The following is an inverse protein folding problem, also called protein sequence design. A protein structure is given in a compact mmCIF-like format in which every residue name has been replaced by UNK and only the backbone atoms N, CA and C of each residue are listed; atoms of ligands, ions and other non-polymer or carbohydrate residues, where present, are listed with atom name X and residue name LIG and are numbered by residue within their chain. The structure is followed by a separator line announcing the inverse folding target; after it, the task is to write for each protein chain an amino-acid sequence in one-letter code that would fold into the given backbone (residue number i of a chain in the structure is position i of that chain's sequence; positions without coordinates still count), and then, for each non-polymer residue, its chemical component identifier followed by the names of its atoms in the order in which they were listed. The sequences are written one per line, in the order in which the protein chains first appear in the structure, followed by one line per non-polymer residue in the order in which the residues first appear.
data_IF_129754944110
#
_entry.id   IF_129754944110
#
_cell.length_a   1.000
_cell.length_b   1.000
_cell.length_c   1.000
_cell.angle_alpha   90.00
_cell.angle_beta   90.00
_cell.angle_gamma   90.00
#
_symmetry.space_group_name_H-M   'P 1'
#
loop_
_entity.id
_entity.type
_entity.pdbx_description
1 polymer ?
#
# COMPACT_ATOMS: atom_id res chain seq x y z
N UNK A 1 -12.96 -5.47 -19.13
CA UNK A 1 -12.73 -6.74 -18.38
C UNK A 1 -11.61 -7.24 -17.81
N UNK A 2 -10.84 -7.04 -17.44
CA UNK A 2 -10.16 -7.42 -16.33
C UNK A 2 -9.81 -6.84 -14.82
N UNK A 3 -10.29 -5.73 -15.16
CA UNK A 3 -10.43 -4.94 -13.48
C UNK A 3 -12.22 -6.04 -13.01
N UNK A 4 -12.97 -6.52 -13.79
CA UNK A 4 -13.96 -7.17 -12.82
C UNK A 4 -13.49 -8.34 -12.16
N UNK A 5 -12.41 -8.96 -13.05
CA UNK A 5 -12.27 -10.26 -12.59
C UNK A 5 -11.06 -11.00 -11.41
N UNK A 6 -10.27 -9.84 -11.41
CA UNK A 6 -9.58 -9.34 -10.36
C UNK A 6 -10.06 -9.03 -9.16
N UNK A 7 -11.08 -7.63 -9.14
CA UNK A 7 -12.13 -7.18 -8.10
C UNK A 7 -12.55 -8.37 -7.52
N UNK A 8 -12.84 -9.50 -8.24
CA UNK A 8 -13.69 -10.80 -7.89
C UNK A 8 -13.14 -11.17 -7.05
N UNK A 9 -11.33 -11.75 -7.22
CA UNK A 9 -10.56 -12.09 -6.84
C UNK A 9 -10.62 -11.56 -5.70
N UNK A 10 -9.81 -10.46 -5.49
CA UNK A 10 -9.53 -9.89 -4.39
C UNK A 10 -10.65 -9.70 -3.36
N UNK A 11 -11.64 -9.73 -3.88
CA UNK A 11 -12.89 -9.80 -2.88
C UNK A 11 -13.48 -11.68 -2.11
N UNK A 12 -12.98 -12.36 -3.01
CA UNK A 12 -12.91 -13.68 -2.82
C UNK A 12 -11.80 -14.35 -1.41
N UNK A 13 -10.66 -13.21 -1.93
CA UNK A 13 -9.63 -13.87 -0.87
C UNK A 13 -9.84 -13.30 0.58
N UNK A 14 -10.67 -11.88 0.65
CA UNK A 14 -10.39 -10.84 0.93
C UNK A 14 -11.67 -11.29 2.48
N UNK A 15 -12.84 -11.71 1.69
CA UNK A 15 -13.85 -11.94 2.49
C UNK A 15 -14.64 -13.37 2.69
N UNK A 16 -14.35 -14.33 1.19
CA UNK A 16 -14.74 -15.81 1.33
C UNK A 16 -13.51 -16.73 1.81
N UNK A 17 -12.42 -16.05 2.26
CA UNK A 17 -11.36 -16.94 3.00
C UNK A 17 -11.06 -18.19 1.72
N UNK A 18 -10.55 -17.41 0.70
CA UNK A 18 -10.12 -18.23 -0.62
C UNK A 18 -8.45 -18.23 -0.64
N UNK A 19 -7.67 -18.65 0.35
CA UNK A 19 -6.47 -18.59 0.81
C UNK A 19 -5.14 -19.12 -0.44
N UNK A 20 -6.15 -19.90 -0.79
CA UNK A 20 -5.46 -20.64 -2.58
C UNK A 20 -5.33 -19.22 -3.36
N UNK A 21 -5.82 -18.21 -3.07
CA UNK A 21 -5.79 -17.26 -4.35
C UNK A 21 -4.27 -16.84 -3.67
N UNK A 22 -4.10 -16.51 -2.73
CA UNK A 22 -2.95 -15.61 -2.07
C UNK A 22 -1.81 -15.93 -2.99
N UNK A 23 -1.35 -16.74 -3.65
CA UNK A 23 -0.20 -17.16 -4.61
C UNK A 23 -0.41 -16.58 -6.21
N UNK A 24 -1.61 -16.24 -6.62
CA UNK A 24 -1.60 -15.04 -8.01
C UNK A 24 -1.57 -13.86 -7.44
N UNK A 25 -2.64 -13.83 -6.52
CA UNK A 25 -2.47 -12.21 -5.71
C UNK A 25 -1.13 -11.66 -5.78
N UNK A 26 -0.34 -12.57 -4.80
CA UNK A 26 1.15 -12.40 -4.45
C UNK A 26 2.00 -11.71 -6.01
N UNK A 27 1.99 -12.87 -6.72
CA UNK A 27 2.79 -12.59 -8.01
C UNK A 27 2.24 -11.51 -8.78
N UNK A 28 1.08 -10.89 -8.84
CA UNK A 28 0.54 -9.75 -9.46
C UNK A 28 0.90 -8.58 -8.34
N UNK A 29 0.91 -8.50 -7.51
CA UNK A 29 1.24 -7.85 -6.39
C UNK A 29 3.56 -7.35 -6.46
N UNK A 30 3.31 -8.50 -6.49
CA UNK A 30 5.15 -8.61 -6.95
C UNK A 30 5.55 -7.64 -8.18
N UNK A 31 4.37 -8.10 -9.04
CA UNK A 31 5.00 -7.18 -10.21
C UNK A 31 4.70 -5.88 -10.24
N UNK A 32 3.77 -5.47 -9.54
CA UNK A 32 3.49 -4.00 -9.45
C UNK A 32 4.83 -3.23 -8.53
N UNK A 33 4.91 -3.82 -7.05
CA UNK A 33 6.01 -3.44 -6.63
C UNK A 33 7.43 -3.71 -7.59
N UNK A 34 7.62 -4.29 -8.66
CA UNK A 34 9.36 -4.22 -9.26
C UNK A 34 9.19 -3.08 -9.93
N UNK A 35 7.79 -2.94 -10.99
CA UNK A 35 7.76 -1.66 -12.13
C UNK A 35 7.58 -0.28 -10.96
N UNK A 36 7.28 -0.23 -9.54
CA UNK A 36 7.07 1.10 -9.11
C UNK A 36 8.72 1.38 -8.49
N UNK A 37 9.28 0.28 -7.96
CA UNK A 37 10.43 0.90 -6.91
C UNK A 37 11.89 0.38 -7.77
N UNK A 38 13.04 0.86 -7.23
CA UNK A 38 13.65 0.74 -7.66
C UNK A 38 14.55 -0.68 -7.24
N UNK A 39 16.15 -0.34 -7.72
CA UNK A 39 17.00 -1.74 -7.10
C UNK A 39 16.74 -1.55 -5.50
N UNK A 40 17.00 -2.39 -5.12
CA UNK A 40 17.65 -2.42 -3.23
C UNK A 40 17.12 -2.96 -2.29
N UNK A 41 16.83 -3.00 -1.02
CA UNK A 41 16.13 -3.75 0.00
C UNK A 41 14.94 -2.66 -0.24
N UNK A 42 13.41 -3.88 -0.11
CA UNK A 42 12.30 -3.57 -0.28
C UNK A 42 11.86 -3.77 1.28
N UNK A 43 11.24 -2.58 1.88
CA UNK A 43 10.14 -2.74 2.98
C UNK A 43 9.08 -2.73 2.45
N UNK A 44 8.02 -4.07 2.62
CA UNK A 44 7.09 -4.03 2.52
C UNK A 44 5.74 -3.65 3.73
N UNK A 45 5.11 -2.76 3.57
CA UNK A 45 4.43 -2.17 4.97
C UNK A 45 2.93 -2.21 4.05
N UNK A 46 2.40 -3.32 4.82
CA UNK A 46 0.86 -3.89 4.97
C UNK A 46 -0.26 -2.75 5.24
N UNK A 47 -1.17 -2.35 4.49
CA UNK A 47 -1.50 -1.27 5.24
C UNK A 47 -2.96 -1.87 6.14
N UNK A 48 -3.32 -1.85 7.38
CA UNK A 48 -3.82 -2.70 8.15
C UNK A 48 -5.22 -2.38 8.01
N UNK A 49 -6.03 -3.57 7.65
CA UNK A 49 -7.55 -3.34 7.20
C UNK A 49 -8.40 -2.63 8.32
N UNK A 50 -8.92 -1.99 8.41
CA UNK A 50 -10.23 -0.96 9.46
C UNK A 50 -10.91 -2.60 9.61
N UNK A 51 -11.02 -3.36 8.94
CA UNK A 51 -12.26 -4.84 8.92
C UNK A 51 -11.77 -5.43 9.95
N UNK A 52 -10.02 -5.67 9.76
CA UNK A 52 -9.89 -6.20 10.72
C UNK A 52 -9.66 -6.20 12.42
N UNK A 53 -10.90 -5.23 12.87
CA UNK A 53 -11.63 -5.60 13.98
C UNK A 53 -12.30 -6.72 13.70
N UNK A 54 -12.99 -6.78 12.87
CA UNK A 54 -13.95 -8.46 12.60
C UNK A 54 -13.25 -9.62 12.65
N UNK A 55 -11.66 -10.18 13.16
CA UNK A 55 -11.40 -10.97 13.21
C UNK A 55 -11.16 -11.96 14.18
N UNK A 56 -12.62 -12.90 13.81
CA UNK A 56 -13.04 -14.03 14.37
C UNK A 56 -12.80 -15.52 13.39
N UNK A 57 -12.43 -15.00 12.57
CA UNK A 57 -12.31 -15.73 10.96
C UNK A 57 -11.68 -16.37 9.90
N UNK A 58 -10.27 -16.24 10.02
CA UNK A 58 -8.97 -16.08 9.70
C UNK A 58 -7.90 -15.38 9.27
N UNK A 59 -7.10 -14.91 10.04
CA UNK A 59 -5.48 -14.30 10.43
C UNK A 59 -5.98 -12.92 9.30
N UNK A 60 -4.32 -12.27 9.43
CA UNK A 60 -4.33 -10.82 8.53
C UNK A 60 -3.84 -11.34 7.60
N UNK A 61 -5.06 -11.18 6.43
CA UNK A 61 -4.94 -11.30 4.76
C UNK A 61 -3.86 -10.42 4.14
N UNK A 62 -3.92 -9.28 4.66
CA UNK A 62 -2.77 -8.39 3.91
C UNK A 62 -1.34 -8.78 4.45
N UNK A 63 -0.88 -9.42 5.75
CA UNK A 63 0.08 -9.55 6.51
C UNK A 63 0.29 -10.91 5.43
N UNK A 64 -0.07 -11.77 5.08
CA UNK A 64 -0.24 -13.14 4.56
C UNK A 64 0.57 -13.00 3.09
N UNK A 65 -0.31 -11.43 2.26
CA UNK A 65 -0.24 -11.48 0.98
C UNK A 65 1.19 -10.58 0.89
N UNK A 66 1.88 -9.91 1.93
CA UNK A 66 2.36 -9.00 1.95
C UNK A 66 4.26 -10.05 2.27
N UNK A 67 3.60 -11.31 2.71
CA UNK A 67 4.59 -11.80 3.53
C UNK A 67 5.05 -13.15 1.93
N UNK A 68 4.13 -13.29 1.10
CA UNK A 68 4.24 -14.54 -0.02
C UNK A 68 4.68 -13.68 -0.99
N UNK A 69 4.24 -12.06 -1.03
CA UNK A 69 5.04 -11.53 -2.28
C UNK A 69 6.80 -10.93 -1.69
N UNK A 70 7.11 -10.85 -0.83
CA UNK A 70 8.42 -10.73 0.05
C UNK A 70 9.14 -12.00 -0.46
N UNK A 71 8.65 -13.50 0.19
CA UNK A 71 9.42 -14.82 -0.58
C UNK A 71 9.25 -14.49 -1.88
N UNK A 72 8.50 -14.20 -3.15
CA UNK A 72 8.81 -14.10 -4.29
C UNK A 72 9.40 -13.47 -4.78
N UNK A 73 9.65 -11.69 -4.60
CA UNK A 73 10.69 -11.48 -4.58
C UNK A 73 12.28 -11.63 -3.93
N UNK A 74 12.35 -12.15 -3.21
CA UNK A 74 13.63 -12.41 -2.71
C UNK A 74 13.89 -13.72 -3.67
N UNK A 75 13.26 -14.90 -3.90
CA UNK A 75 13.50 -15.51 -4.88
C UNK A 75 14.22 -15.21 -6.39
N UNK A 76 13.51 -14.18 -6.32
CA UNK A 76 14.12 -13.04 -7.76
C UNK A 76 15.29 -12.54 -7.59
N UNK A 77 15.86 -12.95 -6.25
CA UNK A 77 17.10 -11.98 -6.03
C UNK A 77 16.66 -10.42 -5.62
N UNK A 78 15.49 -9.73 -5.39
CA UNK A 78 15.19 -8.95 -4.78
C UNK A 78 14.97 -8.57 -3.26
N UNK A 79 15.87 -8.58 -2.78
CA UNK A 79 16.22 -8.53 -0.95
C UNK A 79 14.68 -7.71 -0.78
N UNK A 80 13.76 -8.24 0.14
CA UNK A 80 12.30 -7.72 1.09
C UNK A 80 11.79 -8.21 2.01
N UNK A 81 11.55 -7.15 3.19
CA UNK A 81 11.01 -7.82 4.14
C UNK A 81 9.64 -7.03 4.84
N UNK A 82 9.30 -7.82 5.28
CA UNK A 82 7.86 -7.14 5.48
C UNK A 82 8.03 -6.51 7.07
N UNK A 83 7.44 -5.22 7.28
CA UNK A 83 7.69 -4.38 8.21
C UNK A 83 6.18 -3.56 8.60
N UNK A 84 5.55 -4.19 9.70
CA UNK A 84 4.25 -3.92 10.27
C UNK A 84 4.47 -2.09 11.15
N UNK A 85 4.67 -1.37 10.56
CA UNK A 85 4.72 -0.19 10.81
C UNK A 85 3.58 0.60 11.54
N UNK A 86 2.72 0.27 10.61
CA UNK A 86 1.15 1.08 10.77
C UNK A 86 0.24 0.09 11.66
N UNK A 87 -0.71 1.11 12.45
CA UNK A 87 -1.69 0.68 13.14
C UNK A 87 -2.94 0.91 12.89
N UNK A 88 -4.10 0.70 12.68
CA UNK A 88 -5.42 1.36 13.16
C UNK A 88 -5.36 2.42 14.21
N UNK A 89 -5.73 3.46 14.24
CA UNK A 89 -5.70 4.53 15.58
C UNK A 89 -6.76 5.00 15.70
N UNK A 90 -7.50 5.30 14.48
CA UNK A 90 -9.15 5.80 14.53
C UNK A 90 -10.13 5.10 13.91
N UNK A 91 -11.27 4.74 14.18
CA UNK A 91 -12.34 4.23 13.60
C UNK A 91 -12.99 5.50 12.63
N UNK A 92 -12.63 4.86 11.49
CA UNK A 92 -13.09 6.27 10.02
C UNK A 92 -14.85 5.55 10.09
N UNK A 93 -15.57 6.54 9.72
CA UNK A 93 -16.84 6.35 9.83
C UNK A 93 -17.33 5.80 9.01
N UNK A 94 -18.36 5.22 8.55
CA UNK A 94 -18.65 4.40 7.33
C UNK A 94 -18.87 5.54 5.99
N UNK A 95 -18.08 4.65 4.75
CA UNK A 95 -17.78 5.76 3.95
C UNK A 95 -18.58 5.82 2.31
N UNK A 96 -20.05 5.02 2.96
CA UNK A 96 -21.42 5.11 2.00
C UNK A 96 -21.85 6.54 2.55
N UNK A 97 -21.81 6.92 0.77
CA UNK A 97 -22.78 8.25 0.66
C UNK A 97 -21.37 9.69 0.95
N UNK A 98 -20.04 9.37 1.53
CA UNK A 98 -19.36 10.38 1.52
C UNK A 98 -18.44 11.02 0.37
N UNK A 99 -18.36 11.89 -0.41
CA UNK A 99 -17.48 12.43 -1.20
C UNK A 99 -15.89 11.92 -1.41
N UNK A 100 -15.40 12.42 -2.45
CA UNK A 100 -13.69 12.08 -2.44
C UNK A 100 -12.89 13.18 -1.50
N UNK A 101 -13.68 13.94 -1.34
CA UNK A 101 -13.06 14.81 -0.08
C UNK A 101 -12.99 14.60 1.47
N UNK A 102 -14.53 14.11 1.44
CA UNK A 102 -14.71 13.91 2.93
C UNK A 102 -14.85 12.58 3.46
N UNK A 103 -14.15 11.63 2.26
CA UNK A 103 -13.36 9.89 2.32
C UNK A 103 -11.73 10.64 3.18
N UNK A 104 -11.05 11.45 1.96
CA UNK A 104 -9.91 12.21 2.59
C UNK A 104 -9.72 12.53 3.85
N UNK A 105 -10.89 13.24 4.22
CA UNK A 105 -10.79 13.97 5.82
C UNK A 105 -11.15 12.78 6.99
N UNK A 106 -12.23 11.83 6.73
CA UNK A 106 -12.34 10.69 6.97
C UNK A 106 -11.38 9.38 7.82
N UNK A 107 -10.71 9.38 6.63
CA UNK A 107 -9.31 8.81 6.88
C UNK A 107 -8.26 9.38 7.25
N UNK A 108 -8.10 10.75 7.47
CA UNK A 108 -6.82 11.55 7.56
C UNK A 108 -6.89 11.31 9.42
N UNK A 109 -6.02 10.62 10.06
CA UNK A 109 -5.78 9.99 11.25
C UNK A 109 -6.23 8.55 11.59
N UNK A 110 -6.47 7.93 10.35
CA UNK A 110 -6.84 6.26 10.56
C UNK A 110 -5.99 5.21 11.06
N UNK A 111 -4.76 6.31 10.38
CA UNK A 111 -3.31 5.50 10.54
C UNK A 111 -2.86 6.02 11.46
N UNK A 112 -1.80 4.96 12.42
CA UNK A 112 -0.43 6.08 12.93
C UNK A 112 0.72 4.69 13.05
N UNK A 113 2.06 5.28 13.34
CA UNK A 113 3.46 4.48 13.04
C UNK A 113 3.19 3.74 14.52
N UNK A 114 3.89 2.27 14.53
CA UNK A 114 4.00 1.65 15.13
C UNK A 114 5.66 1.71 15.12
N UNK A 115 5.78 2.42 16.10
CA UNK A 115 7.33 2.76 16.86
C UNK A 115 7.88 1.33 17.10
N UNK A 116 8.92 0.63 16.42
CA UNK A 116 9.42 -0.30 17.02
C UNK A 116 11.00 0.25 17.75
N UNK A 117 11.24 -0.66 19.14
CA UNK A 117 12.53 -0.42 19.37
C UNK A 117 13.58 -0.99 18.70
N UNK A 118 15.03 -0.59 18.45
CA UNK A 118 15.78 -1.05 17.13
C UNK A 118 16.13 -0.53 16.29
N UNK A 119 17.17 -0.70 15.81
CA UNK A 119 17.89 0.22 14.30
C UNK A 119 16.44 0.30 13.09
N UNK A 120 16.63 1.14 12.71
CA UNK A 120 15.95 1.24 11.85
C UNK A 120 16.26 0.41 10.45
N UNK A 121 15.57 -0.21 10.12
CA UNK A 121 15.78 -0.90 8.49
C UNK A 121 16.14 0.49 7.24
N UNK A 122 17.10 -0.03 6.79
CA UNK A 122 17.34 1.20 5.70
C UNK A 122 16.31 0.13 4.29
N UNK A 123 16.39 0.54 3.52
CA UNK A 123 15.63 0.86 2.10
C UNK A 123 14.60 1.30 1.20
N UNK A 124 13.23 0.89 1.01
CA UNK A 124 12.69 1.60 0.40
C UNK A 124 11.38 1.07 0.83
N UNK A 125 10.86 2.26 1.07
CA UNK A 125 9.17 1.85 2.00
C UNK A 125 8.36 1.51 1.18
N UNK A 126 7.47 0.36 1.15
CA UNK A 126 6.42 0.43 -0.13
C UNK A 126 5.22 0.08 0.62
N UNK A 127 4.29 0.98 0.29
CA UNK A 127 3.02 0.58 1.01
C UNK A 127 1.96 -0.25 0.13
N UNK A 128 1.67 -1.39 0.62
CA UNK A 128 0.95 -2.18 -0.48
C UNK A 128 -0.73 -2.22 0.93
N UNK A 129 -1.53 -2.51 -0.48
CA UNK A 129 -2.77 -2.68 -0.05
C UNK A 129 -3.55 -3.65 -0.86
N UNK A 130 -4.75 -3.83 -1.04
CA UNK A 130 -5.27 -5.18 -2.06
C UNK A 130 -6.35 -4.24 -2.81
N UNK A 131 -7.24 -2.55 -2.53
CA UNK A 131 -7.83 -2.03 -3.67
C UNK A 131 -8.00 -0.77 -3.47
N UNK A 132 -7.04 0.18 -4.70
CA UNK A 132 -7.12 1.54 -4.47
C UNK A 132 -8.21 1.86 -4.73
N UNK A 133 -9.53 1.83 -3.77
CA UNK A 133 -10.56 2.53 -4.87
C UNK A 133 -10.51 4.53 -4.90
N UNK A 134 -9.67 5.37 -3.99
CA UNK A 134 -9.64 6.81 -4.34
C UNK A 134 -8.29 7.00 -4.11
N UNK A 135 -7.44 6.15 -3.81
CA UNK A 135 -5.74 6.82 -2.77
C UNK A 135 -5.88 7.34 -1.63
N UNK A 136 -7.36 7.26 -1.25
CA UNK A 136 -7.00 8.35 0.24
C UNK A 136 -6.59 7.29 0.77
N UNK A 137 -6.70 6.43 0.83
CA UNK A 137 -5.74 4.66 2.56
C UNK A 137 -4.23 5.09 2.12
N UNK A 138 -4.11 5.12 0.75
CA UNK A 138 -2.47 5.19 0.78
C UNK A 138 -2.17 6.30 1.27
N UNK A 139 -2.81 7.71 0.05
CA UNK A 139 -2.20 8.92 1.08
C UNK A 139 -2.12 9.01 2.89
N UNK A 140 -3.01 8.57 3.37
CA UNK A 140 -3.18 8.79 4.62
C UNK A 140 -2.48 7.40 5.31
N UNK A 141 -1.80 6.45 4.74
CA UNK A 141 -1.09 5.71 5.10
C UNK A 141 0.50 6.15 5.16
N UNK A 142 0.71 6.65 3.81
CA UNK A 142 1.90 7.75 3.41
C UNK A 142 2.15 8.90 4.54
N UNK A 143 0.80 9.13 4.95
CA UNK A 143 1.03 10.62 5.49
C UNK A 143 1.55 9.95 7.44
N UNK A 144 0.96 8.93 7.54
CA UNK A 144 1.77 8.30 9.03
C UNK A 144 2.97 8.06 9.08
N UNK A 145 4.03 7.58 7.68
CA UNK A 145 5.30 7.16 7.56
C UNK A 145 5.80 8.17 7.33
N UNK A 146 5.61 9.74 6.82
CA UNK A 146 6.19 10.64 6.91
C UNK A 146 7.39 10.65 7.87
N UNK A 147 6.95 10.63 9.30
CA UNK A 147 8.31 10.73 10.12
C UNK A 147 9.33 10.12 10.03
N UNK A 148 9.34 9.11 9.13
CA UNK A 148 10.59 8.47 8.79
C UNK A 148 11.45 9.14 8.00
N UNK A 149 11.53 10.27 6.85
CA UNK A 149 12.32 10.88 6.14
C UNK A 149 12.95 10.14 5.32
N UNK A 150 12.20 9.69 4.78
CA UNK A 150 11.95 8.36 3.64
C UNK A 150 11.31 8.23 2.27
N UNK A 151 11.62 8.35 1.08
CA UNK A 151 11.13 7.93 -0.19
C UNK A 151 9.91 6.37 -0.32
N UNK A 152 8.45 7.32 -0.04
CA UNK A 152 7.43 6.35 0.41
C UNK A 152 6.81 5.73 -1.14
N UNK A 153 6.73 4.37 -1.57
CA UNK A 153 6.11 4.18 -2.63
C UNK A 153 4.83 3.13 -2.48
N UNK A 154 3.62 3.52 -3.17
CA UNK A 154 2.67 2.74 -3.21
C UNK A 154 2.51 1.72 -4.05
N UNK A 155 2.21 0.00 -3.92
CA UNK A 155 1.56 -0.51 -4.92
C UNK A 155 0.62 -1.39 -4.52
N UNK A 156 -0.99 -1.36 -5.38
CA UNK A 156 -1.57 -2.15 -4.87
C UNK A 156 -2.61 -3.10 -6.11
N UNK A 157 -3.52 -4.09 -5.90
CA UNK A 157 -3.53 -4.90 -6.74
C UNK A 157 -4.68 -4.69 -7.67
N UNK A 158 -5.73 -4.11 -7.46
CA UNK A 158 -6.51 -2.93 -8.15
C UNK A 158 -6.17 -1.58 -8.06
N UNK A 159 -6.00 -0.53 -9.20
CA UNK A 159 -6.36 0.91 -8.96
C UNK A 159 -7.47 1.06 -10.40
N UNK A 160 -8.26 2.45 -9.63
CA UNK A 160 -9.11 2.73 -10.36
C UNK A 160 -7.98 4.13 -11.11
N UNK A 161 -7.97 4.12 -12.32
CA UNK A 161 -6.79 5.12 -13.12
C UNK A 161 -7.26 6.42 -12.25
N UNK A 162 -6.38 7.15 -11.76
CA UNK A 162 -6.45 8.44 -11.43
C UNK A 162 -5.80 9.19 -12.60
N UNK A 163 -6.78 9.94 -13.07
CA UNK A 163 -6.28 11.30 -14.18
C UNK A 163 -5.56 11.86 -12.89
N UNK A 164 -4.65 11.71 -13.95
CA UNK A 164 -2.79 12.57 -13.44
C UNK A 164 -3.24 13.97 -13.76
N UNK A 165 -3.55 14.99 -12.70
CA UNK A 165 -2.81 16.67 -13.44
C UNK A 165 -1.51 16.28 -13.38
N UNK A 166 -1.12 16.79 -14.69
CA UNK A 166 0.35 17.16 -15.17
C UNK A 166 0.41 18.13 -14.01
N UNK A 167 1.45 17.92 -13.13
CA UNK A 167 2.15 19.00 -12.10
C UNK A 167 3.31 19.42 -13.87
N UNK A 168 3.06 20.69 -14.14
CA UNK A 168 4.67 21.42 -14.91
C UNK A 168 5.56 20.57 -14.03
N UNK A 169 6.99 20.45 -14.72
CA UNK A 169 8.18 21.14 -14.11
C UNK A 169 8.57 22.43 -14.13
N UNK A 170 9.16 22.85 -13.30
CA UNK A 170 9.66 24.31 -13.43
C UNK A 170 10.65 24.34 -14.34
N UNK A 171 10.57 25.04 -14.94
CA UNK A 171 12.08 25.28 -16.68
C UNK A 171 13.03 25.94 -15.79
N UNK A 172 14.26 24.74 -15.48
CA UNK A 172 15.44 25.42 -15.33
C UNK A 172 16.26 25.86 -16.43
N UNK A 173 17.30 27.22 -16.15
CA UNK A 173 17.83 27.35 -17.49
C UNK A 173 17.49 28.98 -17.95
N UNK A 174 18.18 29.84 -18.10
CA UNK A 174 19.69 29.88 -17.94
C UNK A 174 19.65 31.94 -17.37
N UNK A 175 21.24 31.56 -16.87
CA UNK A 175 21.72 33.08 -17.25
C UNK A 175 22.16 33.49 -18.15
N UNK A 176 22.55 34.83 -18.52
CA UNK A 176 24.29 34.50 -18.57
C UNK A 176 24.56 36.17 -17.58
N UNK A 177 25.92 35.76 -16.91
CA UNK A 177 27.09 36.39 -17.30
C UNK A 177 26.59 37.62 -18.07
N UNK A 178 26.84 38.83 -18.03
CA UNK A 178 28.17 39.96 -17.67
C UNK A 178 27.80 40.95 -16.58
#
# INVERSE_FOLDING_TARGET
PYAGTLRAAVLAYKERGRADLCGALAIALGAAVRAAVPAGQILLVPVPSVRAAARHRGGDHMRRLAGRTAAGLRAEGRPATVVARLRTVGRPRDSAGLGAQERAVNLAGAFGMVERRGPALPGTLVIVDDVVTTGSTLASAARALRGLHRPVYAAALAGTPRRSRHVHAPVSGLGPTD
#
